data_IF_211429585711
#
_entry.id   IF_211429585711
#
_cell.length_a   1.000
_cell.length_b   1.000
_cell.length_c   1.000
_cell.angle_alpha   90.00
_cell.angle_beta   90.00
_cell.angle_gamma   90.00
#
_symmetry.space_group_name_H-M   'P 1'
#
loop_
_entity.id
_entity.type
_entity.pdbx_description
1 polymer ?
#
# COMPACT_ATOMS: atom_id res chain seq x y z
N UNK A 1 -21.64 -18.06 -1.25
CA UNK A 1 -20.82 -17.78 -0.23
C UNK A 1 -19.62 -17.17 -0.64
N UNK A 2 -19.41 -16.09 0.43
CA UNK A 2 -18.51 -15.09 -0.50
C UNK A 2 -16.88 -15.76 -0.33
N UNK A 3 -16.54 -15.89 -1.84
CA UNK A 3 -14.64 -15.98 -1.72
C UNK A 3 -14.56 -15.01 -0.91
N UNK A 4 -13.38 -15.51 0.03
CA UNK A 4 -12.24 -14.50 1.02
C UNK A 4 -11.69 -13.93 0.03
N UNK A 5 -11.65 -12.95 -0.57
CA UNK A 5 -10.62 -11.86 -0.90
C UNK A 5 -9.63 -11.56 0.24
N UNK A 6 -8.38 -11.62 -0.26
CA UNK A 6 -7.28 -11.56 1.23
C UNK A 6 -7.23 -10.05 0.93
N UNK A 7 -7.52 -9.58 2.69
CA UNK A 7 -7.17 -8.76 2.64
C UNK A 7 -5.96 -7.67 3.46
N UNK A 8 -5.31 -6.92 3.74
CA UNK A 8 -4.06 -6.41 4.35
C UNK A 8 -4.74 -4.91 5.03
N UNK A 9 -4.96 -4.67 6.01
CA UNK A 9 -5.45 -3.38 6.69
C UNK A 9 -4.10 -2.61 7.52
N UNK A 10 -3.05 -2.10 6.87
CA UNK A 10 -2.54 -0.93 7.76
C UNK A 10 -3.49 0.25 8.00
N UNK A 11 -3.05 0.67 9.74
CA UNK A 11 -3.53 1.62 10.61
C UNK A 11 -2.29 2.42 11.29
N UNK A 12 -2.88 3.70 11.39
CA UNK A 12 -1.90 4.32 12.23
C UNK A 12 -1.14 5.37 11.78
N UNK A 13 -0.95 6.78 12.76
CA UNK A 13 -0.13 7.92 11.94
C UNK A 13 1.49 7.69 11.21
N UNK A 14 1.91 6.41 11.83
CA UNK A 14 3.12 6.01 11.15
C UNK A 14 3.18 5.99 9.81
N UNK A 15 1.87 5.53 8.60
CA UNK A 15 1.80 5.80 7.52
C UNK A 15 1.84 7.18 7.07
N UNK A 16 1.52 7.85 7.78
CA UNK A 16 1.07 9.58 7.30
C UNK A 16 2.92 9.49 7.58
N UNK A 17 3.85 9.43 8.47
CA UNK A 17 5.01 9.57 9.03
C UNK A 17 6.04 9.60 7.60
N UNK A 18 5.27 8.23 7.07
CA UNK A 18 6.59 7.43 6.04
C UNK A 18 5.81 8.47 4.35
N UNK A 19 5.04 8.81 4.74
CA UNK A 19 4.62 9.93 3.48
C UNK A 19 3.48 9.38 2.65
N UNK A 20 3.04 8.28 3.53
CA UNK A 20 1.59 7.70 2.62
C UNK A 20 0.53 8.67 2.93
N UNK A 21 0.42 9.40 2.38
CA UNK A 21 -1.21 10.09 2.66
C UNK A 21 -2.34 9.53 2.02
N UNK A 22 -3.57 10.21 2.59
CA UNK A 22 -5.16 9.99 2.04
C UNK A 22 -5.02 9.95 1.01
N UNK A 23 -5.78 9.32 -0.51
CA UNK A 23 -6.12 9.47 -1.66
C UNK A 23 -4.50 10.03 -2.15
N UNK A 24 -3.24 9.45 -2.35
CA UNK A 24 -2.03 9.10 -3.24
C UNK A 24 -2.23 7.80 -3.56
N UNK A 25 -1.50 8.63 -4.83
CA UNK A 25 -1.36 6.64 -5.83
C UNK A 25 -0.07 6.06 -5.08
N UNK A 26 -0.43 4.57 -5.18
CA UNK A 26 0.87 3.74 -4.56
C UNK A 26 1.25 2.88 -5.51
N UNK A 27 2.50 2.40 -6.11
CA UNK A 27 2.68 1.21 -6.58
C UNK A 27 2.89 0.16 -5.61
N UNK A 28 2.21 -1.33 -6.39
CA UNK A 28 1.87 -2.24 -5.11
C UNK A 28 2.75 -3.82 -6.46
N UNK A 29 3.91 -3.66 -5.89
CA UNK A 29 4.61 -4.81 -6.73
C UNK A 29 4.50 -5.92 -5.82
N UNK A 30 4.38 -7.01 -6.60
CA UNK A 30 4.52 -8.27 -6.06
C UNK A 30 5.72 -9.53 -6.17
N UNK A 31 6.38 -10.11 -5.16
CA UNK A 31 7.35 -10.82 -5.73
C UNK A 31 7.19 -12.17 -5.12
N UNK A 32 8.03 -13.10 -5.29
CA UNK A 32 7.84 -14.71 -4.49
C UNK A 32 8.25 -14.08 -2.98
N UNK A 33 7.26 -14.60 -2.09
CA UNK A 33 6.50 -14.52 -0.53
C UNK A 33 6.81 -12.85 -0.31
N UNK A 34 6.93 -11.88 -1.20
CA UNK A 34 6.48 -10.41 -0.70
C UNK A 34 5.56 -9.56 -1.57
N UNK A 35 5.33 -8.33 -1.04
CA UNK A 35 4.34 -7.46 -1.04
C UNK A 35 5.48 -6.01 -0.55
N UNK A 36 5.68 -5.51 -2.10
CA UNK A 36 6.39 -4.39 -1.69
C UNK A 36 5.39 -3.18 -2.01
N UNK A 37 5.06 -2.13 -1.18
CA UNK A 37 3.81 -0.91 -1.47
C UNK A 37 4.62 0.45 -1.59
N UNK A 38 5.24 1.01 -2.67
CA UNK A 38 5.46 2.48 -2.92
C UNK A 38 5.05 3.24 -2.91
N UNK A 39 5.02 4.53 -2.38
CA UNK A 39 4.78 5.82 -3.02
C UNK A 39 4.92 5.95 -4.69
N UNK A 40 3.89 6.15 -4.95
CA UNK A 40 4.09 6.64 -6.63
C UNK A 40 4.25 7.93 -7.01
N UNK A 41 5.53 8.47 -7.02
CA UNK A 41 6.30 9.54 -7.11
C UNK A 41 5.83 10.17 -8.39
N UNK A 42 4.64 10.38 -9.10
CA UNK A 42 4.12 11.48 -10.63
C UNK A 42 5.13 13.28 -9.93
N UNK A 43 6.23 12.38 -10.84
CA UNK A 43 6.85 13.71 -11.39
C UNK A 43 7.49 14.67 -10.28
N UNK A 44 9.16 14.27 -10.64
CA UNK A 44 10.31 15.01 -10.48
C UNK A 44 11.19 15.68 -9.26
#
# INVERSE_FOLDING_TARGET
MPTKIPVIRLEGKWLKKLGFNEGQMINVTQEINRLIITIDDLEK
#
